data_IF_365367039696
#
_entry.id   IF_365367039696
#
_cell.length_a   1.000
_cell.length_b   1.000
_cell.length_c   1.000
_cell.angle_alpha   90.00
_cell.angle_beta   90.00
_cell.angle_gamma   90.00
#
_symmetry.space_group_name_H-M   'P 1'
#
loop_
_entity.id
_entity.type
_entity.pdbx_description
1 polymer ?
#
# COMPACT_ATOMS: atom_id res chain seq x y z
N UNK A 1 22.09 76.24 51.69
CA UNK A 1 22.12 75.09 51.88
C UNK A 1 22.16 74.28 51.18
N UNK A 2 23.03 73.74 49.66
CA UNK A 2 23.90 72.93 50.02
C UNK A 2 23.53 71.70 49.38
N UNK A 3 23.79 71.43 48.19
CA UNK A 3 24.86 70.88 47.58
C UNK A 3 25.19 69.86 47.78
N UNK A 4 25.74 68.69 45.89
CA UNK A 4 25.88 69.51 44.98
C UNK A 4 26.63 68.09 43.77
N UNK A 5 26.33 68.11 43.08
CA UNK A 5 27.07 67.71 42.08
C UNK A 5 27.14 66.45 41.56
N UNK A 6 27.19 65.77 40.55
CA UNK A 6 27.27 66.53 39.53
C UNK A 6 28.56 65.88 38.17
N UNK A 7 28.30 65.16 36.79
CA UNK A 7 28.80 64.95 36.41
C UNK A 7 29.61 63.64 35.98
N UNK A 8 29.40 62.50 35.40
CA UNK A 8 29.45 62.96 33.17
C UNK A 8 30.44 61.90 32.85
N UNK A 9 29.97 62.01 31.40
CA UNK A 9 31.42 61.10 30.30
C UNK A 9 30.86 59.35 30.40
N UNK A 10 30.43 58.77 29.49
CA UNK A 10 30.74 58.90 28.19
C UNK A 10 31.56 57.70 28.19
N UNK A 11 31.81 56.41 27.02
CA UNK A 11 31.49 56.54 25.84
C UNK A 11 31.57 55.17 25.25
N UNK A 12 31.78 54.37 23.99
CA UNK A 12 31.65 53.45 23.09
C UNK A 12 31.01 52.16 23.36
N UNK A 13 30.80 51.72 22.74
CA UNK A 13 31.18 51.85 21.06
C UNK A 13 31.80 50.00 21.08
N UNK A 14 31.08 49.29 19.78
CA UNK A 14 31.51 47.76 19.74
C UNK A 14 30.17 46.79 19.40
N UNK A 15 29.87 46.27 18.47
CA UNK A 15 30.23 45.20 17.72
C UNK A 15 29.93 43.85 18.09
N UNK A 16 29.44 43.14 17.56
CA UNK A 16 28.98 43.10 16.11
C UNK A 16 29.47 41.36 15.69
N UNK A 17 28.78 40.59 15.35
CA UNK A 17 29.37 39.21 14.86
C UNK A 17 28.92 38.13 16.00
N UNK A 18 27.97 36.58 15.72
CA UNK A 18 27.93 36.21 14.49
C UNK A 18 29.07 35.04 15.03
N UNK A 19 28.92 33.89 15.26
CA UNK A 19 29.45 32.60 15.07
C UNK A 19 29.22 31.80 15.40
N UNK A 20 28.13 30.74 14.47
CA UNK A 20 29.43 30.01 13.53
C UNK A 20 29.96 29.25 13.47
N UNK A 21 29.77 27.69 14.30
CA UNK A 21 30.33 26.69 14.57
C UNK A 21 31.46 26.31 13.58
N UNK A 22 32.78 25.86 14.00
CA UNK A 22 33.81 25.65 13.30
C UNK A 22 34.79 24.80 14.25
N UNK A 23 34.68 23.31 13.75
CA UNK A 23 35.68 22.71 14.85
C UNK A 23 37.04 22.87 14.69
N UNK A 24 37.37 22.73 16.74
CA UNK A 24 38.30 22.30 16.86
C UNK A 24 38.45 20.83 17.55
N UNK A 25 39.46 20.33 16.83
CA UNK A 25 40.19 18.84 17.24
C UNK A 25 41.17 19.13 18.75
N UNK A 26 40.55 19.22 19.80
CA UNK A 26 41.54 19.16 20.58
C UNK A 26 42.38 18.33 20.82
N UNK A 27 43.55 18.19 20.45
CA UNK A 27 44.44 17.29 20.79
C UNK A 27 45.24 18.00 21.74
N UNK A 28 44.70 17.17 23.03
CA UNK A 28 45.25 17.44 24.89
C UNK A 28 46.38 16.94 24.56
N UNK A 29 47.56 18.19 24.56
CA UNK A 29 48.70 17.55 25.22
C UNK A 29 48.84 17.16 26.26
N UNK A 30 49.55 16.14 26.44
CA UNK A 30 49.36 15.67 28.35
C UNK A 30 50.81 15.62 28.46
N UNK A 31 50.83 16.76 29.32
CA UNK A 31 51.92 17.41 30.36
C UNK A 31 52.40 16.54 31.36
N UNK A 32 53.61 15.55 31.15
CA UNK A 32 54.13 14.27 32.15
C UNK A 32 55.46 15.00 32.86
N UNK A 33 54.90 15.31 34.08
CA UNK A 33 56.31 15.78 35.32
C UNK A 33 56.62 14.67 35.65
N UNK A 34 58.02 13.83 35.68
CA UNK A 34 58.93 13.16 36.18
C UNK A 34 59.58 13.51 37.24
N UNK A 35 59.23 13.19 38.14
CA UNK A 35 60.31 13.65 39.75
C UNK A 35 61.09 12.47 39.86
N UNK A 36 62.71 13.02 39.70
CA UNK A 36 63.31 11.74 39.75
C UNK A 36 64.02 12.01 40.99
N UNK A 37 63.99 10.73 42.05
CA UNK A 37 64.85 10.71 42.63
C UNK A 37 65.94 10.58 43.02
N UNK A 38 67.57 11.71 43.31
CA UNK A 38 68.45 11.50 43.64
C UNK A 38 68.75 10.42 44.30
N UNK A 39 69.74 9.67 44.38
CA UNK A 39 70.10 8.79 44.86
C UNK A 39 71.31 9.49 46.33
N UNK A 40 71.78 9.35 47.06
CA UNK A 40 72.74 9.47 47.81
C UNK A 40 73.99 9.20 47.34
N UNK A 41 74.64 9.92 47.12
CA UNK A 41 76.28 9.43 47.02
C UNK A 41 76.83 10.03 46.11
N UNK A 42 76.89 11.46 45.27
CA UNK A 42 77.38 11.92 44.38
C UNK A 42 78.97 12.16 44.85
N UNK A 43 79.73 11.91 44.11
CA UNK A 43 81.36 11.89 44.18
C UNK A 43 81.45 12.62 43.26
N UNK A 44 82.11 13.89 43.46
CA UNK A 44 82.41 14.51 41.91
C UNK A 44 84.05 14.49 40.98
N UNK A 45 84.20 13.54 40.89
CA UNK A 45 85.55 13.15 40.41
C UNK A 45 85.69 12.03 39.70
N UNK A 46 84.36 11.62 38.83
CA UNK A 46 84.14 11.06 37.74
C UNK A 46 83.34 11.39 36.95
N UNK A 47 84.25 11.09 35.57
CA UNK A 47 83.65 11.78 34.44
C UNK A 47 82.63 11.49 33.17
N UNK A 48 82.53 9.91 34.18
CA UNK A 48 81.07 9.52 33.00
C UNK A 48 80.04 9.08 33.52
N UNK A 49 78.84 9.82 33.60
CA UNK A 49 77.80 9.50 34.04
C UNK A 49 77.53 8.06 33.89
N UNK A 50 76.64 6.90 34.45
CA UNK A 50 76.08 5.88 34.58
C UNK A 50 74.84 6.17 33.27
N UNK A 51 75.00 5.16 32.33
CA UNK A 51 73.63 5.40 31.39
C UNK A 51 72.56 5.39 32.59
N UNK A 52 71.54 6.07 31.89
CA UNK A 52 69.80 5.81 32.60
C UNK A 52 69.60 4.30 32.09
N UNK A 53 69.39 3.58 33.00
CA UNK A 53 68.96 2.20 32.67
C UNK A 53 66.98 2.88 32.61
N UNK A 54 66.54 3.18 31.40
CA UNK A 54 65.37 3.15 31.66
C UNK A 54 64.83 1.90 31.41
N UNK A 55 64.37 0.90 32.59
CA UNK A 55 64.01 -0.23 32.64
C UNK A 55 62.55 0.70 33.37
N UNK A 56 61.71 0.26 32.68
CA UNK A 56 60.22 0.08 33.74
C UNK A 56 59.20 1.47 34.08
N UNK A 57 59.48 2.34 32.42
CA UNK A 57 58.15 3.33 32.52
C UNK A 57 56.85 2.30 31.74
N UNK A 58 55.73 2.09 32.97
CA UNK A 58 54.74 1.58 32.30
C UNK A 58 53.76 2.74 32.17
N UNK A 59 53.52 2.68 30.94
CA UNK A 59 52.67 3.79 30.32
C UNK A 59 51.05 3.40 30.50
N UNK A 60 50.09 3.51 31.42
CA UNK A 60 48.74 3.17 31.47
C UNK A 60 48.18 4.34 30.73
N UNK A 61 47.97 3.75 29.04
CA UNK A 61 47.25 4.63 28.93
C UNK A 61 45.53 4.09 28.89
N UNK A 62 45.18 4.85 29.58
CA UNK A 62 43.68 5.20 29.66
C UNK A 62 42.93 4.19 28.52
N UNK A 63 42.70 2.84 28.41
CA UNK A 63 41.97 2.63 27.25
C UNK A 63 40.80 3.57 27.38
N UNK A 64 40.04 3.67 26.11
CA UNK A 64 38.65 4.63 26.05
C UNK A 64 37.92 3.57 26.52
N UNK A 65 36.81 3.80 27.24
CA UNK A 65 36.03 3.32 28.17
C UNK A 65 34.90 2.88 26.74
N UNK A 66 35.03 1.80 25.93
CA UNK A 66 34.34 1.60 25.29
C UNK A 66 32.79 0.47 26.31
N UNK A 67 31.70 1.49 26.22
CA UNK A 67 30.61 1.04 26.71
C UNK A 67 30.43 -0.46 26.28
N UNK A 68 30.88 -2.01 26.52
CA UNK A 68 29.80 -3.17 25.90
C UNK A 68 28.51 -2.55 24.69
N UNK A 69 28.53 -2.52 23.94
CA UNK A 69 27.15 -2.55 23.31
C UNK A 69 26.72 -4.12 23.76
N UNK A 70 25.49 -3.54 24.67
CA UNK A 70 24.66 -4.96 25.16
C UNK A 70 24.12 -5.76 23.87
N UNK A 71 23.51 -5.20 22.84
CA UNK A 71 22.87 -6.07 21.74
C UNK A 71 23.08 -5.02 20.68
N UNK A 72 22.55 -5.41 19.35
CA UNK A 72 22.60 -4.49 17.99
C UNK A 72 21.47 -3.80 17.73
N UNK A 73 21.82 -3.06 16.83
CA UNK A 73 20.42 -2.17 16.26
C UNK A 73 19.67 -3.38 16.39
N UNK A 74 18.16 -3.35 17.11
CA UNK A 74 17.17 -4.32 15.85
C UNK A 74 16.95 -4.30 14.73
N UNK A 75 16.74 -5.53 13.77
CA UNK A 75 15.62 -5.05 12.62
C UNK A 75 14.12 -6.11 12.72
N UNK A 76 12.99 -5.31 12.49
CA UNK A 76 11.84 -5.54 12.46
C UNK A 76 12.06 -6.29 11.04
N UNK A 77 11.42 -7.78 11.46
CA UNK A 77 11.17 -8.97 10.19
C UNK A 77 9.47 -8.86 9.96
N UNK A 78 9.01 -9.35 8.85
CA UNK A 78 7.65 -9.57 8.99
C UNK A 78 7.05 -9.07 7.43
N UNK A 79 5.69 -9.59 7.16
CA UNK A 79 4.75 -9.24 5.71
C UNK A 79 4.92 -8.07 5.45
N UNK A 80 5.46 -7.22 4.36
CA UNK A 80 4.57 -5.69 4.19
C UNK A 80 3.52 -6.19 3.84
N UNK A 81 2.43 -6.85 3.03
CA UNK A 81 1.41 -6.87 2.75
C UNK A 81 0.73 -8.19 3.23
N UNK A 82 -0.61 -8.01 3.39
CA UNK A 82 -1.59 -8.99 3.96
C UNK A 82 -2.75 -8.60 2.96
N UNK A 83 -3.54 -9.95 3.00
CA UNK A 83 -5.09 -9.95 2.88
C UNK A 83 -5.52 -9.55 4.38
N UNK A 84 -6.71 -8.74 4.47
CA UNK A 84 -7.37 -8.72 5.62
C UNK A 84 -8.03 -10.29 6.25
N UNK A 85 -7.87 -10.02 7.51
CA UNK A 85 -8.13 -11.35 8.11
C UNK A 85 -7.03 -12.52 8.26
N UNK A 86 -5.74 -12.48 7.91
CA UNK A 86 -4.41 -12.80 7.65
C UNK A 86 -3.80 -12.64 9.47
N UNK A 87 -2.76 -13.79 9.93
CA UNK A 87 -2.64 -13.41 11.16
C UNK A 87 -0.93 -12.59 10.39
N UNK A 88 -0.74 -11.76 11.57
CA UNK A 88 0.36 -11.00 11.02
C UNK A 88 1.41 -11.16 12.11
N UNK A 89 2.85 -11.83 11.61
CA UNK A 89 3.69 -12.13 12.68
C UNK A 89 4.91 -11.04 12.33
N UNK A 90 5.12 -9.80 13.24
CA UNK A 90 6.18 -8.92 13.27
C UNK A 90 7.11 -9.74 14.38
N UNK A 91 8.82 -10.26 13.97
CA UNK A 91 10.05 -10.56 14.73
C UNK A 91 11.04 -8.93 14.74
N UNK A 92 11.40 -8.73 15.75
CA UNK A 92 12.04 -8.04 16.25
C UNK A 92 13.53 -8.85 16.88
N UNK A 93 14.33 -8.18 15.77
CA UNK A 93 15.78 -9.50 15.99
C UNK A 93 16.66 -8.35 16.05
N UNK A 94 17.09 -9.19 17.07
CA UNK A 94 18.22 -8.18 17.82
C UNK A 94 19.64 -9.17 18.01
N UNK A 95 20.64 -8.77 18.02
CA UNK A 95 21.78 -10.00 18.56
C UNK A 95 22.60 -9.60 19.89
N UNK A 96 22.58 -10.51 21.09
CA UNK A 96 23.08 -10.14 22.33
C UNK A 96 24.62 -10.04 22.57
N UNK A 97 24.98 -9.28 22.77
CA UNK A 97 26.86 -9.12 23.30
C UNK A 97 26.96 -10.62 23.51
N UNK A 98 28.34 -11.25 23.02
CA UNK A 98 28.96 -12.19 23.47
C UNK A 98 29.69 -12.30 24.79
N UNK A 99 29.60 -10.82 25.43
CA UNK A 99 29.81 -10.61 26.99
C UNK A 99 28.62 -11.00 28.07
N UNK A 100 27.67 -10.92 27.48
CA UNK A 100 26.35 -10.44 28.12
C UNK A 100 25.06 -11.19 27.40
N UNK A 101 25.53 -12.83 26.63
CA UNK A 101 24.72 -13.23 25.95
C UNK A 101 23.41 -13.58 26.80
N UNK A 102 23.13 -14.14 27.80
CA UNK A 102 21.64 -13.58 28.64
C UNK A 102 21.43 -12.93 29.31
N UNK A 103 21.75 -11.39 28.92
CA UNK A 103 20.92 -10.31 29.49
C UNK A 103 19.87 -10.32 29.02
N UNK A 104 18.77 -10.33 30.23
CA UNK A 104 17.38 -9.85 29.26
C UNK A 104 17.01 -8.80 28.70
N UNK A 105 16.27 -9.11 27.99
CA UNK A 105 16.00 -7.54 27.23
C UNK A 105 14.57 -7.85 27.07
N UNK A 106 13.97 -6.72 27.06
CA UNK A 106 12.42 -6.11 26.88
C UNK A 106 12.20 -5.17 25.65
N UNK A 107 11.03 -6.01 24.84
CA UNK A 107 10.77 -5.86 23.60
C UNK A 107 9.10 -4.44 23.55
N UNK A 108 9.79 -3.75 22.50
CA UNK A 108 8.25 -2.83 22.72
C UNK A 108 7.84 -2.79 21.14
N UNK A 109 6.49 -2.92 20.78
CA UNK A 109 6.40 -2.47 19.40
C UNK A 109 5.70 -1.20 19.20
N UNK A 110 5.65 -0.62 17.93
CA UNK A 110 4.84 0.61 17.61
C UNK A 110 4.05 0.52 16.79
N UNK A 111 3.28 1.07 16.20
CA UNK A 111 2.65 1.10 14.90
C UNK A 111 2.23 3.02 14.88
N UNK A 112 2.88 3.48 14.25
CA UNK A 112 2.94 5.27 13.75
C UNK A 112 2.96 5.83 15.32
N UNK A 113 4.36 5.53 15.74
CA UNK A 113 4.15 6.00 17.24
C UNK A 113 3.71 5.89 18.28
N UNK A 114 2.27 4.99 18.52
CA UNK A 114 1.46 4.79 19.62
C UNK A 114 2.12 3.13 19.50
N UNK A 115 2.32 2.90 21.05
CA UNK A 115 2.54 1.44 21.81
C UNK A 115 1.37 0.19 21.33
N UNK A 116 1.77 -0.63 20.51
CA UNK A 116 0.79 -2.26 20.30
C UNK A 116 1.27 -3.12 21.28
N UNK A 117 2.28 -3.20 21.44
CA UNK A 117 2.91 -4.55 22.07
C UNK A 117 3.75 -4.05 22.99
N UNK A 118 4.21 -5.40 24.15
CA UNK A 118 4.61 -4.90 25.06
C UNK A 118 4.86 -4.07 26.36
N UNK A 119 5.49 -3.51 27.49
CA UNK A 119 7.24 -4.73 27.22
C UNK A 119 6.62 -5.84 27.80
N UNK A 120 7.27 -6.50 27.27
CA UNK A 120 7.58 -8.51 27.27
C UNK A 120 8.43 -8.99 27.08
N UNK A 121 9.43 -10.16 27.22
CA UNK A 121 10.31 -10.40 27.04
C UNK A 121 10.26 -11.31 25.67
N UNK A 122 9.10 -11.00 24.80
CA UNK A 122 8.56 -11.72 23.73
C UNK A 122 9.29 -10.73 22.69
N UNK A 123 10.10 -11.49 21.70
CA UNK A 123 10.29 -10.66 20.44
C UNK A 123 10.30 -10.53 19.37
N UNK A 124 8.73 -11.06 19.65
CA UNK A 124 7.08 -11.63 18.42
C UNK A 124 6.12 -10.77 19.07
N UNK A 125 5.42 -9.69 18.31
CA UNK A 125 3.99 -9.30 17.88
C UNK A 125 3.87 -10.13 17.23
N UNK A 126 2.36 -10.69 17.41
CA UNK A 126 1.09 -11.50 16.98
C UNK A 126 -0.03 -10.49 17.17
N UNK A 127 -0.61 -10.36 15.86
CA UNK A 127 -1.83 -10.27 15.71
C UNK A 127 -2.64 -11.18 15.11
N UNK A 128 -3.83 -12.12 15.58
CA UNK A 128 -3.97 -13.50 14.83
C UNK A 128 -4.94 -12.82 13.43
N UNK A 129 -5.58 -12.08 13.78
CA UNK A 129 -6.43 -11.47 11.82
C UNK A 129 -6.91 -10.22 11.84
N UNK A 130 -5.55 -9.62 10.98
CA UNK A 130 -5.38 -7.95 10.44
C UNK A 130 -6.90 -7.64 9.79
N UNK A 131 -7.42 -6.59 10.61
CA UNK A 131 -8.47 -5.56 9.38
C UNK A 131 -7.59 -4.94 8.86
N UNK A 132 -7.79 -3.68 8.05
CA UNK A 132 -7.47 -2.51 7.65
C UNK A 132 -6.77 -1.50 7.81
N UNK A 133 -7.14 -1.14 9.18
CA UNK A 133 -6.94 -0.74 10.67
C UNK A 133 -5.53 -0.66 11.18
N UNK A 134 -5.50 -1.93 10.76
CA UNK A 134 -3.93 -2.74 11.45
C UNK A 134 -2.61 -1.82 10.44
N UNK A 135 -3.06 -1.45 9.02
CA UNK A 135 -1.85 -0.94 8.08
C UNK A 135 -1.42 0.13 9.05
N UNK A 136 -0.08 0.62 8.80
CA UNK A 136 0.52 1.39 9.08
C UNK A 136 2.44 1.14 9.19
N UNK A 137 2.83 2.30 9.94
CA UNK A 137 4.32 2.04 10.16
C UNK A 137 4.99 1.62 11.19
N UNK A 138 5.27 0.06 11.18
CA UNK A 138 5.56 -0.67 12.21
C UNK A 138 7.00 -0.97 12.84
N UNK A 139 7.80 -0.25 14.04
CA UNK A 139 8.79 -0.59 14.62
C UNK A 139 9.05 -1.02 15.97
N UNK A 140 9.80 -2.08 15.91
CA UNK A 140 10.33 -2.00 17.57
C UNK A 140 11.36 -1.65 18.05
N UNK A 141 11.54 -1.43 19.68
CA UNK A 141 12.30 -1.01 20.53
C UNK A 141 12.96 -2.16 21.42
N UNK A 142 13.82 -2.40 21.40
CA UNK A 142 14.41 -3.62 22.28
C UNK A 142 15.54 -2.44 23.62
N UNK A 143 15.65 -2.93 24.49
CA UNK A 143 15.92 -1.90 26.20
C UNK A 143 16.29 -3.23 26.72
N UNK A 144 17.74 -2.97 27.53
CA UNK A 144 18.18 -3.88 28.40
C UNK A 144 16.90 -3.43 29.80
N UNK A 145 16.71 -4.77 30.48
CA UNK A 145 16.14 -4.48 31.76
C UNK A 145 16.38 -3.52 33.10
N UNK A 146 17.24 -2.88 32.63
CA UNK A 146 17.33 -1.54 34.18
C UNK A 146 17.17 -0.14 32.86
N UNK A 147 16.90 -0.38 31.61
CA UNK A 147 16.52 0.82 30.28
C UNK A 147 17.52 1.76 29.82
N UNK A 148 18.70 1.34 30.35
CA UNK A 148 20.12 2.51 30.06
C UNK A 148 20.52 2.02 29.02
N UNK A 149 19.90 0.98 28.32
CA UNK A 149 20.66 1.00 26.69
C UNK A 149 19.14 0.81 26.25
N UNK A 150 18.86 1.69 25.13
CA UNK A 150 17.35 1.45 24.56
C UNK A 150 17.80 1.17 22.55
N UNK A 151 17.82 0.84 21.67
CA UNK A 151 17.70 0.88 20.25
C UNK A 151 16.73 0.25 19.32
N UNK A 152 16.33 0.90 18.86
CA UNK A 152 15.03 1.36 17.92
C UNK A 152 15.00 0.49 16.33
N UNK A 153 14.18 -0.17 15.87
CA UNK A 153 14.48 -0.55 14.22
C UNK A 153 14.32 0.37 13.32
N UNK A 154 14.19 0.28 11.93
CA UNK A 154 14.15 1.45 11.01
C UNK A 154 12.20 0.76 10.95
N UNK A 155 11.97 1.35 10.51
CA UNK A 155 10.21 1.12 10.18
C UNK A 155 9.51 0.35 8.86
N UNK A 156 8.91 -0.41 9.32
CA UNK A 156 8.45 -1.39 8.14
C UNK A 156 6.88 -0.84 7.78
N UNK A 157 6.80 -0.59 7.05
CA UNK A 157 5.33 -0.16 6.55
C UNK A 157 4.56 -1.92 6.09
N UNK A 158 3.59 -1.72 6.82
CA UNK A 158 2.52 -2.81 6.40
C UNK A 158 0.56 -2.52 5.93
N UNK A 159 0.74 -2.97 5.23
CA UNK A 159 -0.30 -2.36 4.37
C UNK A 159 -1.07 -3.79 4.39
N UNK A 160 -2.35 -3.46 4.36
CA UNK A 160 -3.69 -4.97 4.28
C UNK A 160 -4.80 -4.19 3.62
N UNK A 161 -5.03 -4.96 2.93
CA UNK A 161 -5.74 -4.97 1.28
C UNK A 161 -7.58 -6.24 1.55
N UNK A 162 -8.27 -5.28 1.62
CA UNK A 162 -9.56 -6.59 1.51
C UNK A 162 -9.87 -7.05 0.48
N UNK A 163 -9.80 -8.34 -0.05
CA UNK A 163 -9.85 -9.03 -1.16
C UNK A 163 -10.81 -8.50 -1.77
N UNK A 164 -11.19 -8.48 -3.51
CA UNK A 164 -12.47 -8.24 -4.12
C UNK A 164 -12.95 -9.14 -4.14
N UNK A 165 -14.46 -8.55 -3.33
CA UNK A 165 -16.11 -10.38 -3.46
C UNK A 165 -16.99 -9.19 -3.87
N UNK A 166 -17.77 -10.46 -4.36
CA UNK A 166 -19.73 -10.27 -5.01
C UNK A 166 -19.29 -8.57 -5.80
N UNK A 167 -18.37 -9.30 -6.87
CA UNK A 167 -19.01 -8.12 -8.11
C UNK A 167 -20.69 -8.15 -9.17
N UNK A 168 -20.90 -7.11 -9.08
CA UNK A 168 -22.44 -6.93 -9.79
C UNK A 168 -22.17 -6.47 -11.10
N UNK A 169 -23.49 -6.82 -11.96
CA UNK A 169 -23.83 -5.58 -12.95
C UNK A 169 -25.32 -5.10 -12.88
N UNK A 170 -24.77 -3.61 -13.23
CA UNK A 170 -26.51 -2.92 -13.13
C UNK A 170 -26.34 -1.94 -14.62
N UNK A 171 -27.86 -1.65 -14.71
CA UNK A 171 -28.99 -2.80 -14.44
C UNK A 171 -28.89 -3.87 -13.87
N UNK A 172 -29.39 -4.79 -13.57
CA UNK A 172 -29.15 -5.50 -13.02
C UNK A 172 -29.65 -7.19 -13.40
N UNK A 173 -29.22 -8.43 -13.16
CA UNK A 173 -29.73 -9.99 -13.66
C UNK A 173 -30.52 -10.09 -13.13
N UNK A 174 -31.82 -10.96 -14.24
CA UNK A 174 -30.52 -12.05 -15.22
C UNK A 174 -30.90 -11.78 -16.41
N UNK A 175 -31.99 -11.04 -16.86
CA UNK A 175 -31.96 -10.36 -18.69
C UNK A 175 -32.23 -8.94 -18.16
N UNK A 176 -31.47 -8.49 -19.85
CA UNK A 176 -31.91 -7.14 -20.12
C UNK A 176 -32.68 -7.28 -21.47
N UNK A 177 -33.76 -6.80 -21.81
CA UNK A 177 -34.63 -6.38 -23.06
C UNK A 177 -34.17 -5.31 -23.77
N UNK A 178 -33.48 -4.71 -24.75
CA UNK A 178 -33.51 -3.62 -25.40
C UNK A 178 -33.66 -3.65 -26.60
N UNK A 179 -34.13 -2.57 -27.61
CA UNK A 179 -34.24 -2.84 -29.07
C UNK A 179 -33.16 -1.92 -29.52
N UNK A 180 -33.16 -2.41 -31.15
CA UNK A 180 -32.23 -1.93 -31.95
C UNK A 180 -32.55 -0.33 -31.89
N UNK A 181 -31.01 0.33 -31.82
CA UNK A 181 -31.00 1.98 -31.67
C UNK A 181 -30.79 2.42 -30.26
N UNK A 182 -31.36 1.67 -29.10
CA UNK A 182 -31.36 1.69 -27.87
C UNK A 182 -29.76 1.72 -27.27
N UNK A 183 -29.42 3.10 -26.54
CA UNK A 183 -28.46 3.29 -25.79
C UNK A 183 -28.12 2.24 -24.51
N UNK A 184 -27.16 1.49 -24.60
CA UNK A 184 -27.32 0.74 -23.32
C UNK A 184 -25.62 1.13 -22.50
N UNK A 185 -25.77 1.76 -21.20
CA UNK A 185 -24.96 1.29 -20.45
C UNK A 185 -25.26 0.25 -19.19
N UNK A 186 -24.12 -0.32 -19.03
CA UNK A 186 -23.88 -1.14 -17.69
C UNK A 186 -22.57 -0.39 -17.06
N UNK A 187 -22.97 -1.02 -15.72
CA UNK A 187 -21.97 -0.41 -15.23
C UNK A 187 -21.77 -1.36 -14.18
N UNK A 188 -20.39 -2.20 -13.53
CA UNK A 188 -19.77 -3.32 -12.73
C UNK A 188 -19.68 -2.40 -11.50
N UNK A 189 -20.01 -3.02 -10.54
CA UNK A 189 -19.52 -2.86 -9.01
C UNK A 189 -18.92 -3.96 -8.18
N UNK A 190 -18.38 -3.51 -6.97
CA UNK A 190 -18.18 -4.74 -5.72
C UNK A 190 -18.28 -4.31 -4.76
N UNK A 191 -19.46 -5.32 -3.98
CA UNK A 191 -19.73 -5.19 -2.72
C UNK A 191 -18.20 -4.57 -1.72
N UNK A 192 -17.42 -5.52 -2.05
CA UNK A 192 -16.42 -5.69 -1.15
C UNK A 192 -14.67 -6.04 -1.49
N UNK A 193 -13.98 -4.91 -1.18
CA UNK A 193 -12.37 -4.68 -1.77
C UNK A 193 -11.78 -3.27 -1.61
N UNK A 194 -10.78 -3.84 -1.20
CA UNK A 194 -10.08 -2.05 -1.26
C UNK A 194 -9.63 -2.15 -2.60
N UNK A 195 -9.64 -0.52 -2.88
CA UNK A 195 -8.65 0.31 -3.87
C UNK A 195 -7.54 0.40 -4.00
N UNK A 196 -6.60 0.05 -5.59
CA UNK A 196 -7.41 -0.35 -6.87
C UNK A 196 -8.18 -1.23 -7.20
N UNK A 197 -9.38 -0.95 -7.74
CA UNK A 197 -9.87 -2.05 -8.21
C UNK A 197 -10.30 -2.31 -10.20
N UNK A 198 -9.54 -2.78 -10.12
CA UNK A 198 -9.86 -3.01 -12.04
C UNK A 198 -10.81 -3.82 -12.48
N UNK A 199 -11.58 -3.64 -13.70
CA UNK A 199 -12.90 -3.96 -13.79
C UNK A 199 -12.23 -4.21 -15.76
N UNK A 200 -13.20 -5.87 -16.23
CA UNK A 200 -12.93 -6.22 -16.99
C UNK A 200 -14.39 -6.99 -17.89
N UNK A 201 -14.73 -6.52 -18.74
CA UNK A 201 -16.06 -6.84 -19.05
C UNK A 201 -15.81 -8.11 -20.58
N UNK A 202 -16.69 -9.34 -19.93
CA UNK A 202 -16.59 -10.56 -20.79
C UNK A 202 -17.95 -10.50 -21.49
N UNK A 203 -18.12 -10.86 -22.64
CA UNK A 203 -19.36 -10.84 -23.92
C UNK A 203 -19.14 -12.70 -24.19
N UNK A 204 -19.82 -13.53 -24.00
CA UNK A 204 -19.81 -14.88 -24.25
C UNK A 204 -18.38 -15.47 -23.13
N UNK A 205 -18.24 -15.46 -22.68
CA UNK A 205 -16.40 -15.74 -22.07
C UNK A 205 -15.28 -14.56 -22.83
N UNK A 206 -15.26 -13.98 -23.94
CA UNK A 206 -14.68 -12.85 -24.57
C UNK A 206 -14.39 -11.85 -23.90
N UNK A 207 -13.13 -11.38 -23.47
CA UNK A 207 -13.28 -9.89 -23.12
C UNK A 207 -13.86 -8.74 -24.63
N UNK A 208 -14.42 -7.69 -23.88
CA UNK A 208 -14.77 -6.98 -24.61
C UNK A 208 -14.65 -5.38 -24.41
N UNK A 209 -14.49 -5.17 -23.28
CA UNK A 209 -13.77 -3.99 -22.25
C UNK A 209 -12.91 -3.82 -21.25
N UNK A 210 -12.73 -2.69 -20.96
CA UNK A 210 -12.33 -2.65 -19.63
C UNK A 210 -12.70 -1.41 -19.09
N UNK A 211 -12.58 -1.15 -17.62
CA UNK A 211 -13.47 -0.02 -16.81
C UNK A 211 -14.36 -0.38 -16.56
N UNK A 212 -15.07 0.45 -15.08
CA UNK A 212 -16.10 0.24 -14.32
C UNK A 212 -17.57 0.23 -15.52
N UNK A 213 -17.50 0.96 -16.37
CA UNK A 213 -18.50 0.99 -17.58
C UNK A 213 -18.22 0.17 -18.78
N UNK A 214 -19.26 -0.23 -19.29
CA UNK A 214 -19.73 -0.68 -20.52
C UNK A 214 -20.51 0.18 -21.29
N UNK A 215 -20.45 0.92 -22.14
CA UNK A 215 -20.81 1.61 -23.05
C UNK A 215 -21.12 1.00 -24.68
N UNK A 216 -22.15 0.75 -25.15
CA UNK A 216 -22.85 -0.15 -26.41
C UNK A 216 -22.85 0.69 -27.30
N UNK A 217 -23.76 2.32 -26.64
CA UNK A 217 -24.15 2.97 -27.92
C UNK A 217 -25.33 3.02 -28.40
N UNK A 218 -25.50 2.88 -29.63
CA UNK A 218 -26.94 2.55 -30.24
C UNK A 218 -26.57 0.84 -30.77
N UNK A 219 -27.51 0.00 -29.41
CA UNK A 219 -27.32 -1.50 -30.11
C UNK A 219 -27.52 -2.03 -31.22
N UNK A 220 -27.56 -3.34 -31.60
CA UNK A 220 -28.26 -3.67 -32.90
C UNK A 220 -28.02 -5.61 -32.00
N UNK A 221 -28.92 -6.36 -33.10
CA UNK A 221 -29.05 -8.20 -32.38
C UNK A 221 -27.94 -8.49 -32.14
N UNK A 222 -26.43 -8.16 -32.94
CA UNK A 222 -25.10 -8.36 -32.54
C UNK A 222 -24.60 -8.25 -31.42
N UNK A 223 -25.39 -6.97 -30.84
CA UNK A 223 -24.85 -7.13 -29.36
C UNK A 223 -25.56 -8.22 -28.22
N UNK A 224 -26.27 -8.75 -28.48
CA UNK A 224 -26.82 -9.84 -28.14
C UNK A 224 -26.03 -10.57 -27.22
N UNK A 225 -26.16 -11.60 -26.26
CA UNK A 225 -25.25 -12.36 -25.73
C UNK A 225 -25.37 -12.49 -24.30
N UNK A 226 -23.97 -13.18 -23.23
CA UNK A 226 -24.32 -13.16 -22.18
C UNK A 226 -22.90 -12.24 -21.51
N UNK A 227 -23.47 -11.09 -20.65
CA UNK A 227 -22.71 -10.31 -20.24
C UNK A 227 -22.17 -10.74 -18.68
N UNK A 228 -20.26 -10.96 -18.44
CA UNK A 228 -19.76 -10.80 -17.30
C UNK A 228 -18.68 -9.87 -17.10
N UNK A 229 -19.23 -9.20 -15.96
CA UNK A 229 -17.49 -8.54 -15.42
C UNK A 229 -16.69 -9.23 -14.47
N UNK A 230 -15.23 -9.22 -14.58
CA UNK A 230 -14.45 -9.61 -13.84
C UNK A 230 -13.70 -8.27 -13.02
N UNK A 231 -13.86 -8.27 -11.61
CA UNK A 231 -13.21 -7.32 -10.79
C UNK A 231 -12.15 -7.56 -10.47
N UNK A 232 -11.17 -7.04 -9.97
CA UNK A 232 -9.61 -7.41 -9.80
C UNK A 232 -9.34 -6.62 -9.01
N UNK A 233 -8.35 -6.85 -7.50
CA UNK A 233 -7.67 -6.23 -7.04
C UNK A 233 -6.25 -7.16 -6.82
N UNK A 234 -5.12 -6.17 -5.94
CA UNK A 234 -3.62 -7.14 -6.23
C UNK A 234 -3.31 -6.89 -4.64
N UNK A 235 -2.19 -7.49 -4.55
CA UNK A 235 -1.19 -7.54 -3.18
C UNK A 235 -0.06 -8.12 -3.44
N UNK A 236 0.85 -7.13 -3.01
CA UNK A 236 2.24 -7.29 -3.44
C UNK A 236 3.09 -6.08 -4.27
N UNK A 237 3.53 -5.37 -4.41
CA UNK A 237 4.36 -4.17 -5.78
C UNK A 237 4.17 -4.85 -7.04
N UNK A 238 4.46 -6.18 -7.20
CA UNK A 238 4.63 -6.87 -8.44
C UNK A 238 3.09 -7.41 -8.82
N UNK A 239 1.96 -7.32 -8.04
CA UNK A 239 0.92 -8.00 -7.81
C UNK A 239 0.98 -9.46 -8.16
N UNK A 240 1.70 -10.02 -7.13
CA UNK A 240 1.99 -11.44 -6.88
C UNK A 240 0.70 -12.37 -6.37
N UNK A 241 -0.50 -11.82 -5.88
CA UNK A 241 -1.34 -12.34 -5.57
C UNK A 241 -2.43 -11.41 -6.03
N UNK A 242 -3.09 -11.81 -7.07
CA UNK A 242 -4.78 -11.24 -7.40
C UNK A 242 -5.81 -11.89 -7.01
N UNK A 243 -6.49 -11.08 -6.46
CA UNK A 243 -7.74 -11.67 -6.06
C UNK A 243 -8.78 -10.91 -7.54
N UNK A 244 -9.79 -12.24 -7.44
CA UNK A 244 -10.90 -11.81 -9.02
C UNK A 244 -12.68 -12.29 -8.14
N UNK A 245 -13.19 -11.27 -8.12
CA UNK A 245 -14.71 -11.43 -8.01
C UNK A 245 -15.27 -11.37 -9.75
N UNK A 246 -16.42 -12.32 -10.01
CA UNK A 246 -16.92 -12.09 -11.48
C UNK A 246 -19.04 -12.33 -10.89
N UNK A 247 -19.02 -11.62 -11.21
CA UNK A 247 -20.57 -11.12 -11.17
C UNK A 247 -21.44 -12.22 -11.94
N UNK A 248 -22.78 -12.59 -11.49
CA UNK A 248 -23.93 -13.08 -11.97
C UNK A 248 -23.72 -13.00 -13.69
N UNK A 249 -24.16 -14.15 -14.21
CA UNK A 249 -24.33 -13.91 -16.04
C UNK A 249 -25.35 -12.56 -15.94
N UNK A 250 -25.20 -11.97 -17.03
CA UNK A 250 -26.46 -11.10 -17.57
C UNK A 250 -26.54 -11.40 -19.27
N UNK A 251 -27.93 -12.26 -19.24
CA UNK A 251 -28.22 -12.02 -20.55
C UNK A 251 -29.05 -10.99 -21.07
N UNK A 252 -28.46 -10.30 -22.64
CA UNK A 252 -28.31 -8.79 -23.18
C UNK A 252 -29.61 -9.43 -24.48
N UNK A 253 -30.48 -8.74 -24.22
CA UNK A 253 -31.19 -9.46 -25.73
C UNK A 253 -32.05 -8.52 -26.67
N UNK A 254 -31.28 -7.79 -27.78
CA UNK A 254 -31.65 -7.22 -28.45
C UNK A 254 -32.55 -7.35 -29.55
N UNK A 255 -34.05 -7.40 -29.49
CA UNK A 255 -35.34 -7.44 -30.02
C UNK A 255 -35.71 -6.36 -31.01
N UNK A 256 -36.02 -6.91 -32.47
CA UNK A 256 -36.51 -5.63 -33.51
C UNK A 256 -38.01 -5.78 -33.19
N UNK A 257 -38.40 -4.62 -33.31
CA UNK A 257 -39.99 -4.22 -33.20
C UNK A 257 -40.41 -5.92 -33.94
N UNK A 258 -41.36 -6.22 -33.62
CA UNK A 258 -41.87 -7.33 -34.09
C UNK A 258 -42.75 -6.42 -35.62
N UNK A 259 -42.37 -7.02 -36.46
CA UNK A 259 -43.72 -6.83 -37.82
C UNK A 259 -44.65 -7.54 -37.88
N UNK A 260 -45.77 -6.92 -36.11
CA UNK A 260 -46.62 -7.42 -36.65
C UNK A 260 -47.68 -6.10 -37.57
N UNK A 261 -47.83 -6.58 -38.29
CA UNK A 261 -48.61 -5.48 -39.31
C UNK A 261 -48.27 -5.39 -41.01
N UNK A 262 -47.90 -6.68 -41.89
CA UNK A 262 -48.55 -6.98 -42.66
C UNK A 262 -48.84 -8.38 -43.35
N UNK A 263 -49.99 -8.73 -42.75
CA UNK A 263 -50.76 -10.32 -43.50
C UNK A 263 -51.77 -10.09 -43.84
N UNK A 264 -51.98 -8.76 -44.44
CA UNK A 264 -53.45 -8.47 -45.17
C UNK A 264 -53.61 -9.15 -46.80
N UNK A 265 -52.29 -9.27 -47.27
CA UNK A 265 -52.03 -9.69 -48.65
C UNK A 265 -52.20 -10.49 -49.09
N UNK A 266 -52.35 -11.80 -48.31
CA UNK A 266 -53.19 -12.95 -48.45
C UNK A 266 -54.39 -13.01 -48.57
N UNK A 267 -55.47 -12.50 -48.14
CA UNK A 267 -56.82 -12.46 -48.15
C UNK A 267 -57.20 -11.68 -49.27
N UNK A 268 -56.72 -10.45 -49.96
CA UNK A 268 -57.31 -9.81 -51.15
C UNK A 268 -57.26 -10.86 -52.55
N UNK A 269 -55.97 -11.27 -52.78
CA UNK A 269 -55.66 -12.36 -53.85
C UNK A 269 -57.31 -13.02 -53.73
N UNK A 270 -57.38 -13.76 -52.94
CA UNK A 270 -58.71 -14.80 -52.74
C UNK A 270 -59.83 -14.22 -53.00
N UNK A 271 -60.19 -12.80 -52.40
CA UNK A 271 -61.61 -12.60 -52.61
C UNK A 271 -61.73 -11.70 -54.31
N UNK A 272 -60.43 -11.64 -55.07
CA UNK A 272 -60.28 -10.66 -56.08
C UNK A 272 -60.36 -11.95 -56.94
N UNK A 273 -59.94 -13.55 -56.88
CA UNK A 273 -60.48 -14.14 -57.45
C UNK A 273 -61.50 -15.02 -57.66
N UNK A 274 -62.19 -14.90 -56.33
CA UNK A 274 -63.76 -15.52 -56.73
C UNK A 274 -65.23 -14.29 -56.96
N UNK A 275 -64.18 -13.26 -56.97
CA UNK A 275 -64.91 -12.23 -57.62
C UNK A 275 -65.19 -12.38 -58.98
N UNK A 276 -63.56 -12.39 -59.91
CA UNK A 276 -63.31 -12.70 -61.06
C UNK A 276 -64.46 -14.28 -61.72
N UNK A 277 -63.89 -15.16 -60.85
CA UNK A 277 -64.85 -16.36 -61.34
C UNK A 277 -66.42 -16.39 -61.18
N UNK A 278 -67.08 -15.53 -60.26
CA UNK A 278 -68.08 -15.35 -60.39
C UNK A 278 -68.46 -14.35 -61.57
N UNK A 279 -68.24 -13.42 -61.70
CA UNK A 279 -68.68 -12.81 -63.07
C UNK A 279 -68.37 -13.20 -64.44
N UNK A 280 -67.33 -14.38 -64.65
CA UNK A 280 -67.39 -15.33 -65.47
C UNK A 280 -68.29 -16.50 -65.38
N UNK A 281 -68.67 -16.93 -64.55
CA UNK A 281 -69.96 -17.88 -64.47
C UNK A 281 -71.06 -17.08 -64.69
N UNK A 282 -71.29 -16.32 -64.04
CA UNK A 282 -72.58 -15.13 -64.71
C UNK A 282 -72.85 -14.76 -66.40
N UNK A 283 -71.42 -14.70 -66.85
CA UNK A 283 -71.59 -14.38 -68.01
C UNK A 283 -71.53 -15.59 -68.85
N UNK A 284 -70.89 -17.24 -68.71
CA UNK A 284 -71.19 -18.33 -69.05
C UNK A 284 -72.93 -18.81 -68.73
N UNK A 285 -73.76 -17.89 -68.07
CA UNK A 285 -74.78 -18.57 -67.96
C UNK A 285 -75.88 -18.05 -68.79
N UNK A 286 -75.49 -16.26 -69.34
CA UNK A 286 -75.85 -15.39 -69.73
C UNK A 286 -75.76 -15.63 -71.07
N UNK A 287 -75.06 -16.44 -71.74
CA UNK A 287 -74.75 -17.25 -73.06
C UNK A 287 -75.51 -18.22 -73.34
N UNK A 288 -75.40 -19.43 -72.25
CA UNK A 288 -76.12 -20.29 -72.22
C UNK A 288 -77.63 -20.27 -72.22
N UNK A 289 -78.46 -19.58 -72.46
CA UNK A 289 -79.76 -19.13 -72.82
C UNK A 289 -80.13 -18.40 -74.59
N UNK A 290 -80.47 -19.76 -74.98
CA UNK A 290 -80.53 -19.49 -76.56
C UNK A 290 -82.39 -18.78 -76.81
N UNK A 291 -82.17 -17.44 -76.99
CA UNK A 291 -83.28 -16.67 -77.72
C UNK A 291 -83.38 -17.87 -78.64
N UNK A 292 -84.39 -18.70 -78.48
CA UNK A 292 -85.44 -19.06 -79.96
C UNK A 292 -86.84 -19.07 -79.17
N UNK A 293 -87.40 -18.64 -79.40
CA UNK A 293 -88.44 -18.32 -81.06
C UNK A 293 -89.85 -18.98 -81.22
#
# INVERSE_FOLDING_TARGET
GGGGGGGGGGGGGGGGGGGGGGGGGGGGGVTVTVHGEHPHGWNPNILTPPKPLLSGLIVTVPSPISFPELFTVPVLEGPPELPEGSPLNLSCLSTPSPLRPRAPLLYRFYRDGQLVGGPQGSPQLLVPAVGVSHSGNYSCEVRSEGGAVRKSSARLGVTVRTPVANATISPGPPALQVRPGDPVTLRCSVQVGSAPVTFTWLRDGREVARGPLLELGAVDVGHSGTYQCVATNQLGQDGHRVFRALSPELALEVTPPGTTGHRWSTVAAGVVGSLLFLVLLLAAFRWRIPLGG
#
